data_IF_634782416481
#
_entry.id   IF_634782416481
#
_cell.length_a   1.000
_cell.length_b   1.000
_cell.length_c   1.000
_cell.angle_alpha   90.00
_cell.angle_beta   90.00
_cell.angle_gamma   90.00
#
_symmetry.space_group_name_H-M   'P 1'
#
loop_
_entity.id
_entity.type
_entity.pdbx_description
1 polymer ?
#
# COMPACT_ATOMS: atom_id res chain seq x y z
N UNK A 1 14.23 2.09 3.88
CA UNK A 1 14.19 3.89 4.23
C UNK A 1 14.23 3.59 5.82
N UNK A 2 12.63 2.93 5.82
CA UNK A 2 12.48 2.79 7.86
C UNK A 2 14.00 2.36 8.70
N UNK A 3 14.76 1.47 8.18
CA UNK A 3 15.72 1.33 9.19
C UNK A 3 16.42 2.93 9.06
N UNK A 4 16.78 2.86 8.07
CA UNK A 4 17.94 4.21 8.11
C UNK A 4 17.66 4.85 8.67
N UNK A 5 16.59 5.75 8.56
CA UNK A 5 15.44 6.66 9.70
C UNK A 5 15.86 6.46 11.05
N UNK A 6 15.65 5.35 11.38
CA UNK A 6 15.70 5.10 12.92
C UNK A 6 17.10 5.10 13.50
N UNK A 7 17.83 4.48 12.13
CA UNK A 7 19.41 4.45 13.10
C UNK A 7 19.91 6.15 12.89
N UNK A 8 19.78 6.57 12.28
CA UNK A 8 20.22 8.41 12.08
C UNK A 8 19.50 8.82 13.34
N UNK A 9 18.21 8.94 13.92
CA UNK A 9 17.67 9.50 14.78
C UNK A 9 18.84 9.03 16.06
N UNK A 10 18.83 7.93 15.96
CA UNK A 10 20.01 7.13 17.11
C UNK A 10 21.28 7.73 17.10
N UNK A 11 21.58 8.11 16.39
CA UNK A 11 22.86 8.81 15.89
C UNK A 11 23.01 10.50 16.01
N UNK A 12 22.06 11.11 16.12
CA UNK A 12 21.88 12.65 15.65
C UNK A 12 22.67 13.18 14.61
N UNK A 13 22.17 12.45 13.83
CA UNK A 13 22.50 12.70 12.39
C UNK A 13 21.36 13.65 11.90
N UNK A 14 20.35 13.28 12.20
CA UNK A 14 18.58 14.01 11.90
C UNK A 14 18.41 14.74 13.22
N UNK A 15 18.04 15.90 12.90
CA UNK A 15 17.99 16.79 13.84
C UNK A 15 16.51 16.63 13.99
N UNK A 16 15.48 16.34 12.90
CA UNK A 16 14.17 16.02 13.22
C UNK A 16 13.30 15.37 12.10
N UNK A 17 12.33 15.12 12.18
CA UNK A 17 11.73 14.18 11.24
C UNK A 17 11.21 14.68 9.89
N UNK A 18 11.04 15.94 10.54
CA UNK A 18 10.63 17.63 9.62
C UNK A 18 11.38 17.73 8.10
N UNK A 19 12.60 17.61 8.36
CA UNK A 19 14.03 17.32 7.47
C UNK A 19 13.67 16.38 6.28
N UNK A 20 13.00 15.38 6.82
CA UNK A 20 12.99 14.34 5.91
C UNK A 20 11.84 14.09 5.22
N UNK A 21 10.17 14.96 5.71
CA UNK A 21 9.03 14.78 5.02
C UNK A 21 9.76 15.62 3.68
N UNK A 22 10.17 16.83 4.28
CA UNK A 22 10.77 17.38 2.86
C UNK A 22 11.32 17.17 1.87
N UNK A 23 12.30 15.84 1.78
CA UNK A 23 12.57 15.32 0.73
C UNK A 23 11.65 14.30 0.31
N UNK A 24 10.55 13.92 0.95
CA UNK A 24 9.39 12.78 0.15
C UNK A 24 9.21 13.57 -1.26
N UNK A 25 9.80 13.51 -2.06
CA UNK A 25 9.49 13.73 -3.55
C UNK A 25 8.38 13.15 -4.35
N UNK A 26 7.52 13.41 -3.87
CA UNK A 26 6.34 12.68 -4.77
C UNK A 26 6.68 12.12 -6.54
N UNK A 27 7.33 11.11 -6.98
CA UNK A 27 7.87 10.80 -8.19
C UNK A 27 6.38 10.90 -8.88
N UNK A 28 5.54 10.44 -8.74
CA UNK A 28 4.50 9.95 -9.25
C UNK A 28 3.15 10.29 -8.73
N UNK A 29 2.11 10.38 -9.35
CA UNK A 29 0.58 10.41 -8.71
C UNK A 29 -0.27 10.19 -9.89
N UNK A 30 -1.06 8.86 -9.53
CA UNK A 30 -1.71 8.22 -10.40
C UNK A 30 -3.47 8.72 -9.90
N UNK A 31 -4.27 9.35 -10.75
CA UNK A 31 -5.21 9.77 -11.00
C UNK A 31 -6.21 8.58 -11.08
N UNK A 32 -7.11 8.01 -10.75
CA UNK A 32 -8.58 7.94 -11.00
C UNK A 32 -9.06 8.06 -12.59
N UNK A 33 -8.71 7.26 -13.81
CA UNK A 33 -9.18 7.54 -14.86
C UNK A 33 -10.39 6.11 -15.14
N UNK A 34 -10.91 5.32 -14.13
CA UNK A 34 -11.95 4.78 -14.25
C UNK A 34 -13.33 5.08 -14.21
N UNK A 35 -13.77 5.07 -14.91
CA UNK A 35 -15.59 5.82 -14.81
C UNK A 35 -15.77 4.69 -13.66
N UNK A 36 -16.68 5.42 -12.63
CA UNK A 36 -17.29 4.70 -11.47
C UNK A 36 -18.18 3.48 -11.81
N UNK A 37 -18.84 2.87 -12.71
CA UNK A 37 -19.58 1.84 -12.82
C UNK A 37 -18.97 0.80 -13.49
N UNK A 38 -17.57 1.54 -14.22
CA UNK A 38 -16.46 0.20 -14.70
C UNK A 38 -16.04 -0.29 -13.57
N UNK A 39 -15.25 0.50 -12.46
CA UNK A 39 -14.89 0.07 -11.36
C UNK A 39 -15.43 -0.59 -10.34
N UNK A 40 -16.64 -0.69 -10.41
CA UNK A 40 -17.69 -1.38 -9.31
C UNK A 40 -18.28 -2.83 -9.85
N UNK A 41 -18.07 -2.99 -11.29
CA UNK A 41 -18.20 -4.39 -11.86
C UNK A 41 -16.68 -4.74 -11.88
N UNK A 42 -15.72 -4.46 -11.89
CA UNK A 42 -15.07 -4.91 -12.04
C UNK A 42 -14.11 -5.36 -10.63
N UNK A 43 -14.60 -4.56 -9.29
CA UNK A 43 -14.28 -4.74 -7.98
C UNK A 43 -15.35 -6.14 -7.56
N UNK A 44 -16.97 -6.07 -7.96
CA UNK A 44 -17.60 -6.96 -7.79
C UNK A 44 -17.20 -8.52 -8.50
N UNK A 45 -16.41 -8.48 -9.93
CA UNK A 45 -16.33 -9.76 -10.27
C UNK A 45 -14.83 -10.06 -9.66
N UNK A 46 -13.86 -9.50 -9.14
CA UNK A 46 -12.43 -9.73 -8.50
C UNK A 46 -13.26 -10.69 -6.81
N UNK A 47 -14.05 -9.80 -6.12
CA UNK A 47 -14.97 -10.42 -5.07
C UNK A 47 -15.24 -11.79 -4.98
N UNK A 48 -16.42 -11.87 -6.21
CA UNK A 48 -16.74 -13.53 -6.62
C UNK A 48 -15.33 -14.17 -6.64
N UNK A 49 -14.56 -14.20 -7.46
CA UNK A 49 -13.31 -14.41 -7.74
C UNK A 49 -12.54 -15.04 -6.68
N UNK A 50 -12.58 -13.98 -5.11
CA UNK A 50 -11.84 -14.68 -4.40
C UNK A 50 -12.54 -15.78 -3.05
N UNK A 51 -14.18 -14.96 -3.31
CA UNK A 51 -15.26 -16.18 -2.81
C UNK A 51 -14.85 -17.70 -2.96
N UNK A 52 -14.76 -18.24 -4.36
CA UNK A 52 -14.54 -18.94 -4.83
C UNK A 52 -13.44 -19.39 -5.26
N UNK A 53 -12.09 -18.81 -4.00
CA UNK A 53 -10.89 -19.29 -3.68
C UNK A 53 -10.82 -19.53 -2.42
N UNK A 54 -11.72 -19.31 -1.37
CA UNK A 54 -11.44 -19.68 0.09
C UNK A 54 -12.22 -20.95 -0.33
N UNK A 55 -11.77 -21.17 0.98
CA UNK A 55 -12.37 -22.95 1.12
C UNK A 55 -11.58 -24.15 0.43
N UNK A 56 -10.45 -23.79 -0.50
CA UNK A 56 -9.97 -24.48 -1.08
C UNK A 56 -9.64 -26.01 -0.02
N UNK A 57 -8.93 -25.65 1.03
CA UNK A 57 -8.57 -26.41 2.38
C UNK A 57 -9.53 -26.54 3.37
N UNK A 58 -10.63 -27.68 2.81
CA UNK A 58 -11.47 -28.10 3.80
C UNK A 58 -10.38 -28.55 4.73
N UNK A 59 -9.91 -28.18 5.81
CA UNK A 59 -8.93 -28.83 6.67
C UNK A 59 -9.57 -29.96 7.44
N UNK A 60 -9.85 -31.55 7.14
CA UNK A 60 -9.54 -32.61 7.28
C UNK A 60 -7.88 -32.64 7.28
N UNK A 61 -6.90 -32.61 8.77
CA UNK A 61 -6.10 -33.14 9.26
C UNK A 61 -6.75 -34.13 10.50
#
# INVERSE_FOLDING_TARGET
LGAAYLAGLACGFWSSLDELKSKAVIERVFEPECDEPRREKLYAGWKKAVERTRGWDDGEL
#
